data_IF_272337118409
#
_entry.id   IF_272337118409
#
_cell.length_a   1.000
_cell.length_b   1.000
_cell.length_c   1.000
_cell.angle_alpha   90.00
_cell.angle_beta   90.00
_cell.angle_gamma   90.00
#
_symmetry.space_group_name_H-M   'P 1'
#
loop_
_entity.id
_entity.type
_entity.pdbx_description
1 polymer ?
#
# COMPACT_ATOMS: atom_id res chain seq x y z
N UNK A 1 -27.13 -11.98 6.57
CA UNK A 1 -25.95 -12.44 5.41
C UNK A 1 -24.88 -13.18 6.01
N UNK A 2 -25.07 -14.04 5.51
CA UNK A 2 -23.54 -15.25 5.18
C UNK A 2 -22.86 -14.65 3.87
N UNK A 3 -21.97 -13.83 4.20
CA UNK A 3 -20.64 -13.72 3.20
C UNK A 3 -19.70 -14.47 3.99
N UNK A 4 -19.03 -15.08 3.22
CA UNK A 4 -17.77 -16.25 3.63
C UNK A 4 -16.81 -15.39 3.96
N UNK A 5 -15.60 -15.10 4.32
CA UNK A 5 -14.68 -14.12 4.53
C UNK A 5 -13.25 -14.74 4.46
N UNK A 6 -12.72 -14.93 3.14
CA UNK A 6 -11.48 -15.04 3.05
C UNK A 6 -10.46 -14.35 2.94
N UNK A 7 -8.95 -15.19 3.73
CA UNK A 7 -8.10 -14.38 4.13
C UNK A 7 -6.99 -15.37 3.65
N UNK A 8 -5.88 -14.22 3.08
CA UNK A 8 -4.75 -14.74 2.39
C UNK A 8 -3.79 -14.60 3.44
N UNK A 9 -3.03 -15.14 3.91
CA UNK A 9 -1.55 -14.69 4.71
C UNK A 9 0.03 -14.81 3.99
N UNK A 10 0.72 -14.26 3.57
CA UNK A 10 1.47 -13.89 2.83
C UNK A 10 2.55 -13.73 3.74
N UNK A 11 3.59 -15.03 4.07
CA UNK A 11 4.94 -14.08 4.62
C UNK A 11 5.97 -13.70 3.64
N UNK A 12 6.63 -12.29 3.47
CA UNK A 12 7.38 -12.09 2.79
C UNK A 12 7.96 -10.89 2.85
N UNK A 13 8.93 -10.18 2.41
CA UNK A 13 9.74 -9.20 2.42
C UNK A 13 8.97 -8.04 1.00
N UNK A 14 8.20 -7.36 1.52
CA UNK A 14 6.98 -6.65 0.52
C UNK A 14 7.98 -5.99 -0.56
N UNK A 15 9.20 -5.26 -0.27
CA UNK A 15 9.66 -4.88 -1.94
C UNK A 15 10.48 -5.91 -2.44
N UNK A 16 10.76 -6.89 -2.17
CA UNK A 16 10.37 -8.37 -3.02
C UNK A 16 9.90 -8.68 -4.30
N UNK A 17 10.32 -8.70 -5.85
CA UNK A 17 9.30 -8.86 -6.44
C UNK A 17 8.62 -10.19 -6.92
N UNK A 18 9.36 -11.22 -5.76
CA UNK A 18 8.86 -12.80 -5.93
C UNK A 18 7.62 -12.43 -4.98
N UNK A 19 7.42 -11.60 -3.97
CA UNK A 19 6.35 -11.42 -2.68
C UNK A 19 5.13 -11.14 -3.54
N UNK A 20 5.95 -9.63 -4.47
CA UNK A 20 4.85 -9.20 -5.45
C UNK A 20 4.15 -10.43 -6.83
N UNK A 21 4.53 -11.48 -7.08
CA UNK A 21 4.62 -12.40 -7.76
C UNK A 21 3.26 -13.31 -7.55
N UNK A 22 3.53 -13.63 -5.89
CA UNK A 22 2.82 -14.27 -5.23
C UNK A 22 1.23 -13.80 -4.92
N UNK A 23 1.62 -12.42 -4.68
CA UNK A 23 0.18 -11.44 -4.49
C UNK A 23 -0.49 -11.70 -5.85
N UNK A 24 -0.07 -10.81 -6.86
CA UNK A 24 -0.61 -11.24 -8.22
C UNK A 24 -1.43 -12.37 -8.38
N UNK A 25 -0.81 -13.74 -8.01
CA UNK A 25 -1.36 -15.25 -8.09
C UNK A 25 -2.55 -15.20 -7.13
N UNK A 26 -2.17 -15.08 -5.86
CA UNK A 26 -3.63 -14.84 -5.24
C UNK A 26 -4.57 -13.50 -5.74
N UNK A 27 -4.54 -12.46 -6.20
CA UNK A 27 -5.46 -11.66 -6.94
C UNK A 27 -5.84 -12.30 -8.29
N UNK A 28 -4.80 -13.29 -8.38
CA UNK A 28 -5.73 -14.03 -10.02
C UNK A 28 -6.51 -13.09 -11.35
N UNK A 29 -5.85 -11.78 -11.40
CA UNK A 29 -6.26 -10.60 -11.98
C UNK A 29 -6.73 -9.81 -11.46
N UNK A 30 -7.73 -9.84 -10.22
CA UNK A 30 -8.88 -9.01 -9.72
C UNK A 30 -7.54 -7.69 -9.06
N UNK A 31 -8.90 -6.63 -9.05
CA UNK A 31 -7.96 -5.70 -8.60
C UNK A 31 -8.10 -5.16 -7.41
N UNK A 32 -7.22 -4.74 -6.80
CA UNK A 32 -7.73 -3.92 -5.12
C UNK A 32 -7.85 -3.03 -5.03
N UNK A 33 -9.32 -2.93 -3.67
CA UNK A 33 -10.00 -2.17 -3.72
C UNK A 33 -9.34 -0.66 -2.72
N UNK A 34 -8.71 -1.34 -1.77
CA UNK A 34 -7.76 -1.31 -1.27
C UNK A 34 -6.23 -1.05 -0.80
N UNK A 35 -5.09 -0.52 -1.07
CA UNK A 35 -3.93 -0.88 -0.04
C UNK A 35 -3.57 0.13 0.62
N UNK A 36 -3.39 -0.73 1.82
CA UNK A 36 -3.03 -0.15 2.85
C UNK A 36 -1.46 -0.47 3.31
N UNK A 37 -0.43 0.62 3.60
CA UNK A 37 0.90 0.51 3.71
C UNK A 37 1.23 0.68 4.82
N UNK A 38 1.78 0.07 5.51
CA UNK A 38 2.35 -0.11 6.79
C UNK A 38 3.37 -0.76 7.68
N UNK A 39 4.53 -0.24 6.95
CA UNK A 39 5.57 -1.49 7.13
C UNK A 39 7.16 -0.44 7.27
N UNK A 40 8.51 -1.32 6.99
CA UNK A 40 9.02 -0.32 7.13
C UNK A 40 9.37 1.01 7.05
N UNK A 41 9.43 1.61 7.85
CA UNK A 41 9.30 3.62 8.07
C UNK A 41 10.14 4.05 7.28
N UNK A 42 11.19 3.56 6.54
CA UNK A 42 12.26 3.91 5.60
C UNK A 42 11.71 4.63 4.79
N UNK A 43 12.32 5.39 3.68
CA UNK A 43 11.24 6.48 2.67
C UNK A 43 11.87 5.33 1.53
N UNK A 44 12.91 4.56 1.51
CA UNK A 44 13.32 3.87 0.11
C UNK A 44 12.13 2.46 0.10
N UNK A 45 11.24 1.60 1.47
CA UNK A 45 10.67 1.04 1.68
C UNK A 45 9.33 1.59 1.37
N UNK A 46 8.80 2.20 1.75
CA UNK A 46 7.83 2.93 1.60
C UNK A 46 7.48 3.25 0.20
N UNK A 47 8.26 3.73 -0.39
CA UNK A 47 8.56 4.24 -2.07
C UNK A 47 8.31 3.02 -2.98
N UNK A 48 8.85 2.43 -2.47
CA UNK A 48 9.00 0.83 -3.24
C UNK A 48 7.84 -0.21 -3.05
N UNK A 49 7.40 0.24 -2.04
CA UNK A 49 5.74 -0.66 -1.60
C UNK A 49 4.88 0.15 -2.60
N UNK A 50 5.09 1.48 -2.62
CA UNK A 50 3.90 1.99 -3.71
C UNK A 50 4.07 1.93 -5.04
N UNK A 51 5.10 1.75 -5.26
CA UNK A 51 5.57 1.52 -7.03
C UNK A 51 5.17 0.28 -7.42
N UNK A 52 5.37 -0.85 -6.58
CA UNK A 52 4.91 -2.23 -6.79
C UNK A 52 3.91 -2.55 -6.73
N UNK A 53 3.14 -1.94 -5.55
CA UNK A 53 1.06 -2.25 -5.30
C UNK A 53 0.42 -1.46 -5.62
N UNK A 54 1.09 -0.11 -5.86
CA UNK A 54 -0.11 0.68 -6.67
C UNK A 54 -0.88 0.78 -7.73
N UNK A 55 0.13 -0.24 -8.83
CA UNK A 55 -0.63 -0.58 -10.09
C UNK A 55 -1.60 -1.51 -9.92
N UNK A 56 -1.89 -2.32 -8.96
CA UNK A 56 -2.35 -3.50 -8.67
C UNK A 56 -3.83 -2.93 -7.75
N UNK A 57 -4.05 -1.55 -7.67
CA UNK A 57 -5.33 -0.84 -6.98
C UNK A 57 -6.11 -0.71 -8.24
N UNK A 58 -7.57 -0.96 -8.37
CA UNK A 58 -8.68 -0.54 -9.29
C UNK A 58 -8.45 1.12 -9.56
N UNK A 59 -8.96 1.47 -10.92
CA UNK A 59 -9.31 3.15 -11.06
C UNK A 59 -10.71 3.81 -9.66
N UNK A 60 -10.11 4.32 -9.45
CA UNK A 60 -11.35 4.94 -8.13
C UNK A 60 -11.10 3.78 -6.56
N UNK A 61 -9.96 2.84 -6.43
CA UNK A 61 -9.90 2.24 -5.41
C UNK A 61 -8.67 3.33 -4.31
N UNK A 62 -8.67 2.83 -3.59
CA UNK A 62 -8.00 3.84 -2.21
C UNK A 62 -6.11 3.33 -1.78
N UNK A 63 -5.37 4.10 -2.14
CA UNK A 63 -4.16 3.86 -1.12
C UNK A 63 -3.97 4.61 -0.08
N UNK A 64 -3.65 4.01 1.18
CA UNK A 64 -3.52 4.48 2.32
C UNK A 64 -2.18 4.27 3.09
N UNK A 65 -1.78 5.39 3.92
CA UNK A 65 -0.01 5.45 4.47
C UNK A 65 -0.67 5.55 5.77
N UNK A 66 -0.04 4.85 6.65
CA UNK A 66 0.43 4.89 8.11
C UNK A 66 0.93 5.98 8.55
N UNK A 67 1.18 6.72 9.57
CA UNK A 67 2.80 7.57 10.37
C UNK A 67 2.55 8.74 9.36
N UNK A 68 1.46 9.21 8.75
CA UNK A 68 2.30 10.44 7.13
C UNK A 68 2.15 11.98 8.83
N UNK A 69 2.26 11.51 9.81
CA UNK A 69 2.45 12.84 10.73
C UNK A 69 3.66 13.11 10.91
N UNK A 70 4.37 12.17 11.15
CA UNK A 70 5.78 11.91 12.04
C UNK A 70 6.61 12.60 11.11
N UNK A 71 7.65 13.93 11.43
CA UNK A 71 8.23 14.47 10.52
C UNK A 71 9.79 13.84 10.39
N UNK A 72 9.84 12.92 10.89
CA UNK A 72 11.43 12.46 11.02
C UNK A 72 11.50 10.58 10.19
N UNK A 73 9.77 10.40 9.96
CA UNK A 73 9.92 9.46 9.02
C UNK A 73 9.77 9.41 8.02
N UNK A 74 10.27 8.32 7.32
CA UNK A 74 10.59 7.75 5.82
C UNK A 74 9.09 7.89 5.06
N UNK A 75 8.12 7.91 5.61
CA UNK A 75 6.49 7.61 5.23
C UNK A 75 6.13 9.00 4.96
N UNK A 76 6.27 10.43 5.84
CA UNK A 76 6.07 11.83 5.84
C UNK A 76 6.99 12.15 4.78
N UNK A 77 8.01 12.16 4.36
CA UNK A 77 8.94 12.09 3.53
C UNK A 77 8.13 11.76 1.89
N UNK A 78 7.66 10.44 2.06
CA UNK A 78 7.24 9.86 0.65
C UNK A 78 5.91 10.52 0.52
N UNK A 79 4.88 10.85 1.43
CA UNK A 79 4.06 11.35 1.47
C UNK A 79 3.76 12.57 0.72
N UNK A 80 4.66 13.62 1.76
CA UNK A 80 4.98 15.32 0.53
C UNK A 80 4.91 15.47 -0.88
N UNK A 81 6.11 14.22 -1.38
CA UNK A 81 6.60 14.08 -2.52
C UNK A 81 5.47 13.70 -3.14
N UNK A 82 4.59 12.71 -2.87
CA UNK A 82 3.51 12.46 -3.86
C UNK A 82 1.69 13.00 -3.90
N UNK A 83 1.91 13.25 -2.58
CA UNK A 83 0.54 13.95 -1.96
C UNK A 83 -0.11 14.91 -2.99
N UNK A 84 0.55 15.64 -3.72
CA UNK A 84 -0.01 16.57 -4.77
C UNK A 84 -0.46 16.13 -5.99
N UNK A 85 0.11 14.66 -6.99
CA UNK A 85 -0.24 14.50 -7.75
C UNK A 85 -1.41 13.22 -7.49
N UNK A 86 -2.45 13.28 -6.93
CA UNK A 86 -3.00 12.77 -6.07
C UNK A 86 -4.86 13.69 -5.76
N UNK A 87 -5.37 12.86 -5.32
CA UNK A 87 -6.91 13.32 -4.78
C UNK A 87 -6.34 12.81 -3.19
N UNK A 88 -6.36 13.47 -2.41
CA UNK A 88 -5.97 12.83 -1.01
C UNK A 88 -6.56 13.69 0.24
N UNK A 89 -6.39 13.19 1.46
CA UNK A 89 -7.41 13.52 2.79
C UNK A 89 -6.14 13.00 3.87
N UNK A 90 -5.90 13.88 4.57
CA UNK A 90 -4.68 13.63 5.84
C UNK A 90 -5.98 13.29 7.31
N UNK A 91 -6.02 11.95 7.77
CA UNK A 91 -6.54 11.80 8.81
C UNK A 91 -5.60 11.90 10.35
N UNK A 92 -5.37 12.92 10.90
CA UNK A 92 -4.68 13.34 12.19
C UNK A 92 -5.37 12.86 13.45
N UNK A 93 -5.05 12.02 14.23
CA UNK A 93 -5.26 11.39 16.01
C UNK A 93 -4.52 12.43 16.63
#
# INVERSE_FOLDING_TARGET
>A
FNKEIEINCLRGNSNNKNTLKKVKNILNGEKLHLLFIDGDHSYDCVKKDFELYSPLVKKGGVIAFHDIAYPTVGVKIFWDEIKHNYKTQEIMH
#
